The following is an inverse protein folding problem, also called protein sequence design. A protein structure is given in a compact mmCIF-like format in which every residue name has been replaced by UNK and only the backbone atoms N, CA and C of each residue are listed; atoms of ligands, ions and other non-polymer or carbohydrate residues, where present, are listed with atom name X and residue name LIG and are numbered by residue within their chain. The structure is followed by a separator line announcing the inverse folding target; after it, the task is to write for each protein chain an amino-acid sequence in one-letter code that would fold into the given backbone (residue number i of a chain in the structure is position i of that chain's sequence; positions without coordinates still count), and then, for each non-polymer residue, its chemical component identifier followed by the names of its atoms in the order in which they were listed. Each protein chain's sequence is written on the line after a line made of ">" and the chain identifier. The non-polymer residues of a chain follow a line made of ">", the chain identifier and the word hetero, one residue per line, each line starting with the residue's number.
data_IF_059289362260
#
_entry.id   IF_059289362260
#
_cell.length_a   1.000
_cell.length_b   1.000
_cell.length_c   1.000
_cell.angle_alpha   90.00
_cell.angle_beta   90.00
_cell.angle_gamma   90.00
#
_symmetry.space_group_name_H-M   'P 1'
#
loop_
_entity.id
_entity.type
_entity.pdbx_description
1 polymer ?
#
# COMPACT_ATOMS: atom_id res chain seq x y z
N UNK A 1 6.17 0.45 11.84
CA UNK A 1 4.86 -0.62 11.51
C UNK A 1 3.88 -0.31 11.89
N UNK A 2 2.85 0.17 11.92
CA UNK A 2 1.58 0.32 12.21
C UNK A 2 1.07 -0.77 12.51
N UNK A 3 0.01 -0.86 13.46
CA UNK A 3 -0.74 -2.47 13.76
C UNK A 3 -1.85 -2.15 12.81
N UNK A 4 -2.35 -2.84 12.08
CA UNK A 4 -3.51 -2.97 10.94
C UNK A 4 -4.74 -2.43 11.92
N UNK A 5 -5.79 -1.65 11.93
CA UNK A 5 -6.61 -1.10 12.69
C UNK A 5 -7.71 -2.90 12.80
N UNK A 6 -8.67 -3.31 13.16
CA UNK A 6 -8.87 -4.33 13.92
C UNK A 6 -10.74 -3.77 13.64
N UNK A 7 -11.38 -4.46 13.17
CA UNK A 7 -13.01 -4.02 13.06
C UNK A 7 -13.57 -4.26 14.66
N UNK A 8 -14.38 -3.92 14.79
CA UNK A 8 -14.53 -3.65 16.32
C UNK A 8 -13.95 -3.21 17.34
N UNK A 9 -12.52 -2.90 17.37
CA UNK A 9 -11.85 -2.54 18.34
C UNK A 9 -11.80 -1.14 19.03
N UNK A 10 -11.32 -0.52 20.07
CA UNK A 10 -11.72 0.69 20.35
C UNK A 10 -9.79 0.96 20.48
N UNK A 11 -9.85 2.44 20.25
CA UNK A 11 -8.28 2.65 20.43
C UNK A 11 -7.83 4.22 20.89
N UNK A 12 -6.56 4.25 21.47
CA UNK A 12 -6.62 5.30 22.21
C UNK A 12 -6.67 6.36 21.03
N UNK A 13 -7.40 7.79 21.35
CA UNK A 13 -6.77 9.04 20.26
C UNK A 13 -5.79 9.05 19.47
N UNK A 14 -4.70 8.91 20.48
CA UNK A 14 -3.60 9.60 19.38
C UNK A 14 -2.73 8.30 19.32
N UNK A 15 -3.05 7.11 18.89
CA UNK A 15 -2.80 5.95 18.42
C UNK A 15 -3.83 5.99 16.88
N UNK A 16 -4.82 6.26 16.81
CA UNK A 16 -5.76 6.99 15.88
C UNK A 16 -5.09 8.20 14.90
N UNK A 17 -4.43 9.18 15.78
CA UNK A 17 -3.61 10.41 15.04
C UNK A 17 -2.53 10.03 14.66
N UNK A 18 -1.77 9.27 15.58
CA UNK A 18 -0.24 8.57 14.50
C UNK A 18 -0.62 7.88 13.02
N UNK A 19 -2.00 7.12 13.21
CA UNK A 19 -2.14 6.10 11.81
C UNK A 19 -2.09 7.36 10.63
N UNK A 20 -3.19 8.18 10.95
CA UNK A 20 -3.26 8.75 10.34
C UNK A 20 -2.47 10.11 9.62
N UNK A 21 -1.88 10.44 10.52
CA UNK A 21 -0.32 11.20 9.93
C UNK A 21 0.55 10.36 8.91
N UNK A 22 0.64 8.76 9.66
CA UNK A 22 1.31 7.64 8.94
C UNK A 22 0.54 7.75 7.42
N UNK A 23 -0.51 7.80 7.30
CA UNK A 23 -1.12 6.98 5.87
C UNK A 23 -1.01 8.98 5.37
N UNK A 24 -1.20 9.95 5.60
CA UNK A 24 -1.03 11.76 5.08
C UNK A 24 0.41 11.68 4.52
N UNK A 25 1.81 11.28 5.53
CA UNK A 25 2.80 11.09 4.93
C UNK A 25 3.29 9.59 3.69
N UNK A 26 2.58 8.92 3.59
CA UNK A 26 2.92 8.25 2.99
C UNK A 26 2.11 8.43 1.53
N UNK A 27 0.63 9.33 1.73
CA UNK A 27 -0.03 9.58 0.53
C UNK A 27 0.84 10.86 0.10
N UNK A 28 1.46 11.84 0.53
CA UNK A 28 2.22 12.79 0.15
C UNK A 28 3.79 12.13 -0.99
N UNK A 29 4.32 11.29 -0.15
CA UNK A 29 5.00 10.51 -0.44
C UNK A 29 5.13 9.86 -2.08
N UNK A 30 3.83 8.82 -1.83
CA UNK A 30 3.22 8.18 -3.14
C UNK A 30 2.99 9.48 -4.29
N UNK A 31 2.20 10.35 -3.88
CA UNK A 31 1.86 11.37 -5.01
C UNK A 31 3.54 12.13 -5.31
N UNK A 32 4.19 12.59 -4.93
CA UNK A 32 5.68 12.53 -5.78
C UNK A 32 6.26 11.82 -6.57
N UNK A 33 6.60 10.92 -5.95
CA UNK A 33 6.81 9.92 -6.81
C UNK A 33 6.25 9.64 -8.09
N UNK A 34 4.65 9.48 -7.91
CA UNK A 34 3.96 9.47 -9.14
C UNK A 34 4.00 10.88 -10.26
N UNK A 35 4.20 11.96 -9.61
CA UNK A 35 4.27 13.46 -10.40
C UNK A 35 5.91 13.38 -10.84
N UNK A 36 6.71 12.79 -9.88
CA UNK A 36 8.53 13.01 -10.94
C UNK A 36 8.10 11.44 -11.99
N UNK A 37 7.90 10.40 -12.10
CA UNK A 37 7.30 9.20 -12.76
C UNK A 37 6.85 9.91 -13.54
N UNK A 38 6.01 10.03 -13.74
CA UNK A 38 5.07 11.08 -15.03
C UNK A 38 5.74 11.95 -15.97
N UNK A 39 6.65 12.92 -15.25
CA UNK A 39 7.34 14.01 -15.73
C UNK A 39 8.46 12.90 -16.67
N UNK A 40 9.28 12.11 -15.79
CA UNK A 40 9.75 11.18 -16.74
C UNK A 40 9.42 10.51 -17.90
N UNK A 41 8.22 10.14 -18.07
CA UNK A 41 7.49 9.40 -19.25
C UNK A 41 7.10 10.01 -19.95
N UNK A 42 6.86 11.25 -19.71
CA UNK A 42 6.08 12.14 -20.96
C UNK A 42 6.78 12.80 -22.35
N UNK A 43 6.23 11.94 -23.38
CA UNK A 43 6.95 12.49 -24.73
C UNK A 43 7.53 11.12 -25.21
N UNK A 44 8.25 9.98 -23.95
CA UNK A 44 8.31 8.63 -24.82
C UNK A 44 6.91 7.78 -25.50
N UNK A 45 7.89 7.50 -26.38
CA UNK A 45 7.47 6.69 -27.42
C UNK A 45 6.71 5.72 -26.99
N UNK A 46 7.13 4.50 -25.38
CA UNK A 46 6.58 3.67 -25.02
C UNK A 46 5.92 4.18 -23.56
N UNK A 47 5.74 5.39 -23.63
CA UNK A 47 4.90 5.81 -22.06
C UNK A 47 3.72 5.25 -21.35
N UNK A 48 3.08 4.82 -22.69
CA UNK A 48 1.78 3.75 -22.00
C UNK A 48 1.71 2.50 -21.73
N UNK A 49 3.12 1.75 -22.30
CA UNK A 49 3.63 0.30 -21.75
C UNK A 49 4.33 0.54 -20.36
N UNK A 50 5.30 1.48 -20.37
CA UNK A 50 5.83 1.37 -18.99
C UNK A 50 4.54 2.04 -17.29
N UNK A 51 3.43 2.74 -17.80
CA UNK A 51 2.71 3.06 -17.13
C UNK A 51 1.67 1.65 -16.80
N UNK A 52 1.81 0.82 -17.67
CA UNK A 52 1.02 -0.90 -17.96
C UNK A 52 1.50 -1.73 -16.82
N UNK A 53 2.87 -1.93 -17.42
CA UNK A 53 4.05 -2.44 -16.33
C UNK A 53 4.10 -2.25 -15.04
N UNK A 54 3.97 -0.75 -14.94
CA UNK A 54 3.87 -0.50 -13.78
C UNK A 54 3.04 -1.05 -12.64
N UNK A 55 1.78 -1.18 -13.66
CA UNK A 55 0.69 -1.17 -13.10
C UNK A 55 0.53 -2.98 -12.81
N UNK A 56 0.64 -3.66 -13.58
CA UNK A 56 0.93 -5.23 -13.46
C UNK A 56 1.93 -5.73 -12.23
N UNK A 57 3.09 -5.12 -12.05
CA UNK A 57 3.94 -5.17 -11.14
C UNK A 57 3.48 -4.98 -9.66
N UNK A 58 2.73 -3.87 -9.50
CA UNK A 58 1.99 -3.07 -8.43
C UNK A 58 0.73 -4.31 -7.89
N UNK A 59 0.09 -4.77 -8.76
CA UNK A 59 -1.17 -5.52 -8.84
C UNK A 59 -0.81 -6.96 -8.48
N UNK A 60 0.25 -7.51 -8.94
CA UNK A 60 1.24 -9.00 -8.35
C UNK A 60 2.07 -8.57 -7.10
N UNK A 61 2.53 -7.70 -6.76
CA UNK A 61 2.72 -7.22 -5.39
C UNK A 61 1.54 -7.26 -4.27
N UNK A 62 0.47 -6.92 -4.93
CA UNK A 62 -0.42 -6.11 -3.98
C UNK A 62 -1.17 -7.60 -3.60
N UNK A 63 -1.26 -8.76 -5.05
CA UNK A 63 -1.95 -9.89 -4.95
C UNK A 63 -0.63 -10.85 -3.68
N UNK A 64 -0.04 -10.79 -4.05
CA UNK A 64 1.23 -11.73 -3.12
C UNK A 64 0.97 -11.08 -1.78
N UNK A 65 1.27 -9.99 -1.46
CA UNK A 65 1.24 -9.15 0.19
C UNK A 65 -0.66 -9.93 0.92
N UNK A 66 -1.39 -10.14 -0.01
CA UNK A 66 -2.63 -10.35 0.55
C UNK A 66 -2.57 -11.57 0.36
N UNK A 67 -1.91 -12.40 -0.07
CA UNK A 67 -1.89 -13.89 -0.32
C UNK A 67 -0.68 -14.27 1.16
N UNK A 68 0.16 -13.69 1.23
CA UNK A 68 0.87 -13.54 2.73
C UNK A 68 0.10 -13.56 3.76
N UNK A 69 -0.58 -12.52 3.85
CA UNK A 69 -1.35 -11.58 4.81
C UNK A 69 -2.26 -12.98 5.38
N UNK A 70 -3.25 -13.28 4.25
CA UNK A 70 -4.13 -14.65 4.39
C UNK A 70 -3.88 -16.00 4.67
N UNK A 71 -2.67 -16.37 4.81
CA UNK A 71 -1.53 -17.38 4.99
C UNK A 71 -1.45 -17.32 6.43
N UNK A 72 -1.23 -16.33 6.84
CA UNK A 72 -0.64 -15.91 8.42
C UNK A 72 -1.79 -15.89 9.47
N UNK A 73 -2.57 -15.39 8.99
CA UNK A 73 -4.47 -15.14 9.55
C UNK A 73 -4.64 -16.65 9.53
N UNK A 74 -4.28 -17.98 8.85
CA UNK A 74 -5.03 -19.05 8.97
C UNK A 74 -4.31 -19.63 9.99
N UNK A 75 -2.85 -19.30 9.95
CA UNK A 75 -1.69 -19.84 11.02
C UNK A 75 -2.39 -20.06 12.32
N UNK A 76 -2.81 -18.94 12.73
CA UNK A 76 -2.92 -18.10 14.02
C UNK A 76 -4.42 -18.81 14.05
N UNK A 77 -5.65 -18.88 13.64
CA UNK A 77 -6.68 -19.38 13.70
C UNK A 77 -6.52 -21.35 14.04
N UNK A 78 -5.65 -21.92 13.58
CA UNK A 78 -5.33 -23.32 13.73
C UNK A 78 -4.66 -23.47 15.11
N UNK A 79 -4.36 -22.55 16.17
CA UNK A 79 -3.66 -22.27 17.42
C UNK A 79 -4.65 -22.33 18.46
N UNK A 80 -5.84 -21.87 18.31
CA UNK A 80 -6.97 -21.61 19.26
C UNK A 80 -7.52 -22.91 19.83
#
# INVERSE_FOLDING_TARGET
>A
MVKPLREGATYAHRDIIDILAEFSCFKDRVAKKFRDLAKELEGKANEHEFWVNLYLIASDHTEETMGKRQRQDLGIQKIS
#
